data_IF_518019135020
#
_entry.id   IF_518019135020
#
_cell.length_a   1.000
_cell.length_b   1.000
_cell.length_c   1.000
_cell.angle_alpha   90.00
_cell.angle_beta   90.00
_cell.angle_gamma   90.00
#
_symmetry.space_group_name_H-M   'P 1'
#
loop_
_entity.id
_entity.type
_entity.pdbx_description
1 polymer ?
#
# COMPACT_ATOMS: atom_id res chain seq x y z
N UNK A 1 -2.94 22.83 -27.48
CA UNK A 1 -3.05 21.10 -26.62
C UNK A 1 -1.78 20.65 -26.38
N UNK A 2 -1.56 20.71 -25.30
CA UNK A 2 -0.68 20.31 -24.24
C UNK A 2 -0.65 18.71 -23.52
N UNK A 3 -1.87 18.28 -23.71
CA UNK A 3 -2.26 16.91 -23.24
C UNK A 3 -2.71 15.59 -24.13
N UNK A 4 -1.70 15.63 -25.39
CA UNK A 4 -1.51 14.36 -26.63
C UNK A 4 -0.53 13.73 -26.71
N UNK A 5 0.18 14.22 -25.28
CA UNK A 5 1.88 13.82 -25.37
C UNK A 5 2.10 12.56 -24.80
N UNK A 6 1.93 11.93 -23.90
CA UNK A 6 2.43 10.75 -23.27
C UNK A 6 1.52 9.67 -23.55
N UNK A 7 1.49 8.90 -25.23
CA UNK A 7 1.53 7.92 -25.60
C UNK A 7 2.72 7.01 -25.03
N UNK A 8 2.42 6.46 -23.51
CA UNK A 8 3.32 5.70 -23.27
C UNK A 8 2.78 3.87 -23.21
N UNK A 9 3.94 3.16 -23.73
CA UNK A 9 3.45 1.68 -23.57
C UNK A 9 3.60 1.29 -22.15
N UNK A 10 4.18 1.76 -21.41
CA UNK A 10 4.13 1.13 -19.87
C UNK A 10 3.66 2.51 -19.03
N UNK A 11 3.00 2.03 -17.94
CA UNK A 11 1.92 3.23 -17.25
C UNK A 11 3.22 4.06 -16.26
N UNK A 12 2.76 5.00 -16.16
CA UNK A 12 3.16 6.01 -15.27
C UNK A 12 3.62 5.32 -13.57
N UNK A 13 5.16 5.43 -13.16
CA UNK A 13 5.38 5.00 -11.46
C UNK A 13 5.58 6.27 -10.86
N UNK A 14 4.78 6.72 -9.83
CA UNK A 14 5.75 7.60 -9.10
C UNK A 14 6.09 7.55 -7.87
N UNK A 15 7.19 7.96 -7.26
CA UNK A 15 7.94 7.45 -6.07
C UNK A 15 8.33 8.81 -5.29
N UNK A 16 8.10 8.54 -3.82
CA UNK A 16 8.88 9.69 -3.07
C UNK A 16 9.87 8.87 -1.95
N UNK A 17 10.62 10.07 -1.62
CA UNK A 17 11.73 9.33 -0.45
C UNK A 17 10.94 9.41 0.82
N UNK A 18 10.65 8.32 1.71
CA UNK A 18 10.56 8.33 3.09
C UNK A 18 11.37 7.85 4.35
N UNK A 19 11.43 8.24 5.16
CA UNK A 19 12.69 7.53 6.59
C UNK A 19 12.06 6.54 7.00
N UNK A 20 12.29 5.55 7.20
CA UNK A 20 12.12 4.15 8.07
C UNK A 20 12.14 4.95 9.26
N UNK A 21 11.03 5.37 10.24
CA UNK A 21 11.40 5.71 11.86
C UNK A 21 10.53 3.95 12.17
N UNK A 22 10.76 3.06 11.77
CA UNK A 22 10.18 1.13 12.31
C UNK A 22 11.66 1.37 12.92
N UNK A 23 11.49 0.30 14.57
CA UNK A 23 12.35 -0.43 15.00
C UNK A 23 13.24 -1.72 13.70
N UNK A 24 12.46 -2.20 12.90
CA UNK A 24 12.51 -2.86 11.61
C UNK A 24 13.11 -2.73 10.11
N UNK A 25 13.45 -3.26 9.65
CA UNK A 25 13.73 -3.35 8.31
C UNK A 25 11.97 -3.34 7.57
N UNK A 26 12.00 -2.79 6.48
CA UNK A 26 11.16 -3.13 5.72
C UNK A 26 11.46 -3.85 4.17
N UNK A 27 10.73 -4.96 3.77
CA UNK A 27 11.17 -5.36 2.69
C UNK A 27 10.55 -4.43 1.27
N UNK A 28 11.47 -4.99 -0.11
CA UNK A 28 10.40 -4.59 -1.58
C UNK A 28 8.88 -5.20 -1.23
N UNK A 29 7.84 -4.54 -1.27
CA UNK A 29 6.44 -4.90 -1.72
C UNK A 29 5.50 -4.73 -0.14
N UNK A 30 6.39 -4.24 0.59
CA UNK A 30 5.43 -3.49 1.80
C UNK A 30 4.59 -2.47 2.21
N UNK A 31 3.42 -2.46 2.27
CA UNK A 31 2.67 -0.75 2.25
C UNK A 31 2.98 -0.27 3.85
N UNK A 32 3.55 0.37 3.32
CA UNK A 32 3.17 1.74 5.10
C UNK A 32 2.50 2.71 5.41
N UNK A 33 2.79 3.65 6.32
CA UNK A 33 1.90 4.67 6.85
C UNK A 33 2.39 5.51 7.16
N UNK A 34 2.29 6.98 6.94
CA UNK A 34 2.65 8.19 7.66
C UNK A 34 3.12 8.31 9.48
N UNK A 35 4.16 8.21 9.41
CA UNK A 35 4.35 8.75 11.18
C UNK A 35 3.81 9.56 11.19
N UNK A 36 2.53 10.03 11.88
CA UNK A 36 2.52 11.58 12.65
C UNK A 36 2.65 11.60 14.00
N UNK A 37 3.39 10.52 14.66
CA UNK A 37 3.32 10.21 15.97
C UNK A 37 4.32 10.99 16.82
N UNK A 38 5.59 9.95 15.89
CA UNK A 38 6.97 10.11 16.46
C UNK A 38 7.93 10.95 15.32
N UNK A 39 7.31 11.46 14.10
CA UNK A 39 7.83 11.98 13.56
C UNK A 39 8.27 13.48 13.60
N UNK A 40 9.55 13.65 13.56
CA UNK A 40 9.80 15.04 13.69
C UNK A 40 9.77 16.29 12.08
N UNK A 41 10.21 14.75 11.41
CA UNK A 41 10.82 15.93 9.94
C UNK A 41 9.56 15.87 9.10
N UNK A 42 8.22 15.32 9.14
CA UNK A 42 7.42 15.50 7.73
C UNK A 42 7.41 14.40 6.76
N UNK A 43 8.65 13.12 6.98
CA UNK A 43 8.87 12.39 6.10
C UNK A 43 9.03 11.09 6.46
N UNK A 44 8.82 10.82 8.04
CA UNK A 44 8.91 9.62 8.42
C UNK A 44 7.33 9.15 8.13
N UNK A 45 7.84 7.71 8.16
CA UNK A 45 6.98 6.37 7.68
C UNK A 45 7.54 5.51 8.71
N UNK A 46 6.13 5.03 9.65
CA UNK A 46 6.05 3.56 10.07
C UNK A 46 5.07 2.15 9.22
N UNK A 47 5.91 0.93 10.25
CA UNK A 47 4.90 -0.07 9.81
C UNK A 47 3.55 -0.24 10.27
N UNK A 48 2.55 -0.28 9.42
CA UNK A 48 1.19 -0.95 9.20
C UNK A 48 1.22 -1.44 11.25
N UNK A 49 -0.18 -0.44 11.75
CA UNK A 49 -0.74 -0.39 12.46
C UNK A 49 -2.34 -1.63 12.14
N UNK A 50 -2.56 -1.91 13.12
CA UNK A 50 -4.27 -2.25 12.88
C UNK A 50 -4.92 -1.70 12.51
N UNK A 51 -6.26 -2.01 11.69
CA UNK A 51 -7.29 -1.15 11.52
C UNK A 51 -7.97 -0.56 12.75
N UNK A 52 -8.45 0.82 12.47
CA UNK A 52 -8.77 1.48 13.82
C UNK A 52 -8.08 1.90 15.02
N UNK A 53 -6.61 1.39 14.90
CA UNK A 53 -5.49 2.24 16.08
C UNK A 53 -6.17 3.58 16.00
N UNK A 54 -6.25 4.15 17.31
CA UNK A 54 -7.12 5.49 17.03
C UNK A 54 -6.40 6.58 16.40
N UNK A 55 -7.00 7.13 16.07
CA UNK A 55 -6.62 8.70 15.32
C UNK A 55 -6.37 8.74 13.81
N UNK A 56 -6.05 7.78 13.43
CA UNK A 56 -5.75 8.12 11.83
C UNK A 56 -5.50 6.95 10.78
N UNK A 57 -6.02 5.50 11.33
CA UNK A 57 -6.21 4.75 10.83
C UNK A 57 -5.74 3.81 9.27
N UNK A 58 -6.21 5.00 8.55
CA UNK A 58 -6.52 5.00 6.81
C UNK A 58 -6.22 6.14 6.52
N UNK A 59 -6.08 7.23 6.57
CA UNK A 59 -5.88 8.19 5.92
C UNK A 59 -4.41 8.45 5.91
N UNK A 60 -3.34 7.24 6.50
CA UNK A 60 -1.98 7.74 6.69
C UNK A 60 -1.12 6.87 5.62
N UNK A 61 -2.07 5.82 4.64
CA UNK A 61 -1.78 5.03 3.89
C UNK A 61 -0.50 6.03 2.90
N UNK A 62 0.82 6.01 2.73
CA UNK A 62 2.16 6.18 2.26
C UNK A 62 2.07 5.98 0.71
N UNK A 63 2.06 4.73 0.15
CA UNK A 63 2.62 3.90 -0.41
C UNK A 63 3.00 2.48 -0.55
N UNK A 64 4.07 2.06 -1.49
CA UNK A 64 4.88 0.53 -1.05
C UNK A 64 6.54 0.83 -1.46
N UNK A 65 7.04 0.29 -0.20
CA UNK A 65 8.34 0.37 -0.43
C UNK A 65 8.67 -0.61 -1.58
N UNK A 66 9.65 0.22 -2.29
CA UNK A 66 10.31 -0.18 -3.64
C UNK A 66 11.42 -1.27 -3.68
N UNK A 67 11.91 -0.82 -2.29
CA UNK A 67 13.11 -1.58 -2.19
C UNK A 67 13.55 -2.23 -0.86
N UNK A 68 14.43 -2.31 0.01
CA UNK A 68 14.49 -2.73 1.47
C UNK A 68 14.89 -1.64 1.48
N UNK A 69 14.29 -1.51 2.79
CA UNK A 69 14.84 -0.34 3.53
C UNK A 69 15.02 -0.52 5.23
N UNK A 70 16.42 -0.17 5.36
CA UNK A 70 16.74 -0.56 6.88
C UNK A 70 16.17 0.44 7.81
N UNK A 71 15.94 -0.07 9.08
CA UNK A 71 15.58 0.91 9.99
C UNK A 71 16.36 1.89 10.30
N UNK A 72 16.14 3.31 10.44
CA UNK A 72 16.38 4.50 10.49
C UNK A 72 17.32 5.04 9.05
N UNK A 73 16.69 4.21 7.88
CA UNK A 73 17.36 4.72 6.31
C UNK A 73 16.18 5.52 5.95
N UNK A 74 16.46 6.17 4.65
CA UNK A 74 15.73 6.41 3.89
C UNK A 74 15.66 5.53 2.44
N UNK A 75 14.55 5.80 2.07
CA UNK A 75 14.59 4.70 0.71
C UNK A 75 13.14 5.60 -0.23
N UNK A 76 13.03 4.57 -1.23
CA UNK A 76 12.26 5.15 -2.39
C UNK A 76 10.72 3.93 -2.30
N UNK A 77 10.21 4.69 -1.77
CA UNK A 77 8.29 4.27 -1.89
C UNK A 77 7.71 4.81 -2.82
N UNK A 78 6.94 3.87 -3.56
CA UNK A 78 6.20 3.65 -4.88
C UNK A 78 4.85 4.15 -4.39
N UNK A 79 4.28 5.48 -4.89
CA UNK A 79 3.10 6.20 -4.21
C UNK A 79 1.77 5.86 -5.51
N UNK A 80 2.53 5.41 -6.66
CA UNK A 80 1.54 5.63 -7.84
C UNK A 80 1.74 4.21 -9.37
N UNK A 81 0.95 3.65 -9.80
CA UNK A 81 1.16 2.85 -11.03
C UNK A 81 1.62 1.73 -10.25
N UNK A 82 2.22 0.76 -10.97
CA UNK A 82 1.90 -1.15 -11.00
C UNK A 82 3.33 -1.21 -10.33
N UNK A 83 3.44 -2.21 -8.91
CA UNK A 83 4.14 -2.73 -8.73
C UNK A 83 3.88 -4.49 -8.35
N UNK A 84 4.91 -5.30 -8.98
CA UNK A 84 4.90 -6.46 -8.52
C UNK A 84 5.24 -7.57 -7.39
N UNK A 85 5.65 -6.39 -6.03
CA UNK A 85 6.14 -7.31 -5.23
C UNK A 85 5.52 -7.08 -3.72
N UNK A 86 4.01 -6.10 -4.06
CA UNK A 86 3.16 -6.14 -3.23
C UNK A 86 2.24 -7.41 -2.29
N UNK A 87 2.04 -7.41 -1.26
CA UNK A 87 1.54 -8.69 -0.81
C UNK A 87 0.32 -8.86 -0.65
N UNK A 88 -0.63 -9.69 -0.86
CA UNK A 88 -2.21 -9.48 -0.68
C UNK A 88 -2.80 -10.93 -0.29
N UNK A 89 -3.84 -10.67 1.19
CA UNK A 89 -4.33 -11.65 1.19
C UNK A 89 -5.75 -11.34 1.23
N UNK A 90 -6.70 -12.48 1.48
CA UNK A 90 -8.39 -12.25 1.62
C UNK A 90 -8.43 -11.59 2.81
N UNK A 91 -9.53 -10.41 3.45
CA UNK A 91 -9.87 -10.42 3.98
C UNK A 91 -10.90 -11.86 5.38
N UNK A 92 -11.80 -12.29 4.67
CA UNK A 92 -12.48 -13.61 5.13
C UNK A 92 -12.07 -15.04 4.56
N UNK A 93 -10.69 -15.04 4.22
CA UNK A 93 -10.64 -16.14 3.14
C UNK A 93 -11.08 -15.88 2.00
N UNK A 94 -10.42 -17.20 0.76
CA UNK A 94 -10.80 -17.67 -0.83
C UNK A 94 -9.81 -16.08 -1.59
N UNK A 95 -10.75 -16.50 -2.80
CA UNK A 95 -10.09 -16.30 -3.32
C UNK A 95 -10.29 -14.52 -3.88
N UNK A 96 -8.86 -13.90 -4.23
CA UNK A 96 -9.39 -12.48 -4.62
C UNK A 96 -9.35 -12.61 -6.05
N UNK A 97 -10.41 -11.81 -6.97
CA UNK A 97 -10.43 -11.48 -8.31
C UNK A 97 -9.89 -10.31 -8.76
N UNK A 98 -9.39 -10.48 -10.21
CA UNK A 98 -8.93 -9.23 -10.65
C UNK A 98 -9.50 -7.99 -10.29
N UNK A 99 -8.87 -6.54 -10.15
CA UNK A 99 -10.21 -5.73 -10.32
C UNK A 99 -10.57 -5.42 -9.16
N UNK A 100 -10.41 -5.79 -7.59
CA UNK A 100 -10.71 -6.60 -6.68
C UNK A 100 -10.24 -4.92 -6.27
N UNK A 101 -10.70 -3.64 -5.46
CA UNK A 101 -10.40 -3.12 -4.44
C UNK A 101 -9.21 -3.56 -3.34
N UNK A 102 -8.66 -3.09 -2.86
CA UNK A 102 -7.78 -3.51 -1.70
C UNK A 102 -7.91 -2.47 -0.83
N UNK A 103 -7.54 -2.69 0.74
CA UNK A 103 -7.08 -1.51 1.73
C UNK A 103 -6.40 -2.00 2.43
N UNK A 104 -5.85 -1.42 3.51
CA UNK A 104 -4.77 -1.81 4.19
C UNK A 104 -5.08 -3.21 5.27
N UNK A 105 -4.91 -3.99 5.82
CA UNK A 105 -4.97 -5.40 6.49
C UNK A 105 -5.49 -4.78 8.05
N UNK A 106 -6.64 -5.06 8.26
CA UNK A 106 -7.16 -5.27 9.33
C UNK A 106 -6.78 -5.25 10.47
N UNK A 107 -5.37 -6.20 10.44
CA UNK A 107 -4.49 -6.25 11.27
C UNK A 107 -3.31 -6.30 11.18
N UNK A 108 -2.25 -5.23 11.97
CA UNK A 108 -0.96 -5.51 11.60
C UNK A 108 -0.13 -6.62 10.86
N UNK A 109 0.66 -5.82 9.63
CA UNK A 109 0.92 -6.60 8.86
C UNK A 109 1.50 -6.45 7.61
N UNK A 110 1.96 -6.45 6.23
CA UNK A 110 2.31 -6.12 5.80
C UNK A 110 2.12 -6.45 4.43
N UNK A 111 0.51 -6.87 4.08
CA UNK A 111 -0.15 -6.90 3.66
C UNK A 111 -1.14 -6.14 3.36
N UNK A 112 -2.05 -6.08 1.99
CA UNK A 112 -2.70 -5.49 1.65
C UNK A 112 -4.17 -6.72 1.42
N UNK A 113 -5.47 -6.31 1.66
CA UNK A 113 -6.62 -7.11 1.52
C UNK A 113 -7.64 -6.65 1.13
N UNK A 114 -8.59 -7.73 0.58
CA UNK A 114 -9.79 -7.26 -0.46
C UNK A 114 -10.65 -5.95 0.53
N UNK A 115 -11.36 -4.70 0.13
CA UNK A 115 -11.98 -4.05 0.59
C UNK A 115 -13.14 -4.65 1.29
N UNK A 116 -13.45 -4.82 2.70
CA UNK A 116 -14.79 -5.99 3.39
C UNK A 116 -15.81 -4.82 3.28
N UNK A 117 -17.13 -5.42 2.73
CA UNK A 117 -18.42 -4.67 2.60
C UNK A 117 -18.99 -5.17 3.80
N UNK A 118 -19.55 -4.34 4.84
CA UNK A 118 -19.99 -4.80 5.79
C UNK A 118 -21.50 -4.10 5.68
N UNK A 119 -22.41 -4.85 5.54
CA UNK A 119 -23.69 -4.31 5.46
C UNK A 119 -24.40 -3.50 3.81
N UNK A 120 -23.94 -2.42 3.97
CA UNK A 120 -24.26 -1.67 2.43
C UNK A 120 -23.19 -0.03 2.16
N UNK A 121 -22.37 -0.76 3.40
CA UNK A 121 -21.55 0.50 3.60
C UNK A 121 -20.01 -0.58 3.05
N UNK A 122 -19.09 0.00 1.71
CA UNK A 122 -17.34 -0.15 1.75
C UNK A 122 -16.67 0.85 1.94
N UNK A 123 -15.72 0.97 3.22
CA UNK A 123 -14.22 1.95 3.41
C UNK A 123 -13.58 1.80 2.51
N UNK A 124 -13.77 2.92 1.41
CA UNK A 124 -13.22 3.05 -0.02
C UNK A 124 -12.20 4.42 0.57
N UNK A 125 -10.93 4.07 0.15
CA UNK A 125 -10.16 4.99 0.77
C UNK A 125 -9.43 6.26 -0.33
N UNK A 126 -10.00 7.44 -0.26
CA UNK A 126 -9.08 8.14 -1.49
C UNK A 126 -8.12 8.33 -1.67
N UNK A 127 -6.92 7.58 -1.00
CA UNK A 127 -5.50 6.84 -1.32
C UNK A 127 -5.80 4.92 -1.76
N UNK A 128 -5.84 4.67 -2.58
CA UNK A 128 -6.49 3.19 -3.24
C UNK A 128 -5.30 2.08 -3.69
N UNK A 129 -5.46 1.06 -3.18
CA UNK A 129 -4.61 -0.24 -4.14
C UNK A 129 -6.08 -0.56 -4.67
N UNK A 130 -5.38 -1.45 -5.90
CA UNK A 130 -6.22 -2.35 -7.02
C UNK A 130 -5.45 -3.35 -7.74
N UNK A 131 -6.19 -4.69 -7.22
CA UNK A 131 -5.16 -5.85 -7.51
C UNK A 131 -5.40 -6.55 -8.85
N UNK A 132 -4.45 -6.93 -9.25
CA UNK A 132 -4.65 -6.57 -10.29
C UNK A 132 -4.59 -8.39 -11.58
N UNK A 133 -4.11 -9.41 -10.94
CA UNK A 133 -4.13 -10.35 -11.60
C UNK A 133 -4.84 -12.25 -10.51
N UNK A 134 -6.10 -12.62 -10.69
CA UNK A 134 -7.12 -13.29 -9.88
C UNK A 134 -5.82 -14.47 -9.04
N UNK A 135 -5.79 -14.63 -7.85
CA UNK A 135 -5.13 -16.00 -7.01
C UNK A 135 -6.22 -16.24 -6.24
N UNK A 136 -5.78 -18.12 -6.36
CA UNK A 136 -6.96 -18.99 -5.67
C UNK A 136 -6.82 -19.27 -4.50
N UNK A 137 -5.71 -18.47 -3.96
CA UNK A 137 -5.90 -18.52 -2.54
C UNK A 137 -5.24 -16.88 -1.72
N UNK A 138 -5.10 -17.36 -0.64
CA UNK A 138 -4.43 -16.22 0.58
C UNK A 138 -2.98 -16.30 0.21
N UNK A 139 -2.23 -15.02 0.28
CA UNK A 139 -0.67 -15.52 -0.27
C UNK A 139 0.23 -14.64 0.16
N UNK A 140 1.18 -14.36 1.07
CA UNK A 140 1.68 -12.93 1.44
C UNK A 140 3.09 -13.64 -0.08
N UNK A 141 3.13 -14.08 -1.01
CA UNK A 141 4.02 -13.98 -2.08
C UNK A 141 3.91 -12.57 -2.44
N UNK A 142 4.42 -11.98 -3.29
CA UNK A 142 4.58 -11.07 -4.17
C UNK A 142 3.56 -11.40 -5.03
N UNK A 143 2.93 -9.52 -5.79
CA UNK A 143 1.26 -9.95 -6.38
C UNK A 143 1.49 -8.33 -6.96
N UNK A 144 1.29 -8.92 -8.36
CA UNK A 144 1.37 -7.18 -8.79
C UNK A 144 0.16 -6.40 -8.43
N UNK A 145 -0.06 -5.35 -8.11
CA UNK A 145 -1.25 -4.32 -7.62
C UNK A 145 -0.65 -3.01 -8.10
N UNK A 146 -2.22 -2.33 -8.54
CA UNK A 146 -1.89 -0.90 -8.76
C UNK A 146 -2.20 0.25 -7.60
N UNK A 147 -1.01 1.19 -7.68
CA UNK A 147 -0.71 2.28 -6.42
C UNK A 147 -1.67 3.24 -6.54
N UNK A 148 -2.42 4.29 -5.77
CA UNK A 148 -2.63 5.02 -6.72
C UNK A 148 -2.89 6.07 -5.04
N UNK A 149 -2.23 6.07 -4.61
CA UNK A 149 -2.28 7.17 -3.04
C UNK A 149 -1.59 8.77 -2.83
N UNK A 150 -1.66 9.42 -4.38
CA UNK A 150 -1.63 10.95 -4.59
C UNK A 150 -3.27 11.43 -4.49
#
# INVERSE_FOLDING_TARGET
MIGKRINRTDPEQLFIVGYNSSAASWSNGYWVRWDYSTDVNGVGMETPAAQGAAGVGYAAVCGVVAETIASGAYGLIQVYGYHSAARVKAATGGAIAAGTALACASAAGYELENVRVTGTKANCYPKGFSYEAYTLANTTAAKKVHISCL
#
